data_IF_999071067064
#
_entry.id   IF_999071067064
#
_cell.length_a   1.000
_cell.length_b   1.000
_cell.length_c   1.000
_cell.angle_alpha   90.00
_cell.angle_beta   90.00
_cell.angle_gamma   90.00
#
_symmetry.space_group_name_H-M   'P 1'
#
loop_
_entity.id
_entity.type
_entity.pdbx_description
1 polymer ?
#
# COMPACT_ATOMS: atom_id res chain seq x y z
N UNK A 1 -4.80 8.88 -5.73
CA UNK A 1 -4.64 7.65 -5.94
C UNK A 1 -4.07 7.66 -7.14
N UNK A 2 -3.79 6.40 -7.54
CA UNK A 2 -3.17 5.89 -9.14
C UNK A 2 -3.49 4.38 -9.20
N UNK A 3 -3.64 3.64 -10.14
CA UNK A 3 -3.29 2.37 -10.80
C UNK A 3 -1.79 2.44 -11.74
N UNK A 4 -0.75 2.00 -10.95
CA UNK A 4 0.54 1.99 -11.75
C UNK A 4 0.41 0.47 -12.75
N UNK A 5 -0.36 0.08 -13.42
CA UNK A 5 -0.61 -0.77 -14.18
C UNK A 5 0.76 -1.43 -14.97
N UNK A 6 1.24 -2.91 -14.66
CA UNK A 6 1.88 -3.24 -15.09
C UNK A 6 3.43 -3.21 -14.32
N UNK A 7 3.60 -2.76 -13.60
CA UNK A 7 4.32 -2.67 -12.43
C UNK A 7 4.08 -3.63 -11.47
N UNK A 8 4.88 -4.86 -11.45
CA UNK A 8 4.80 -5.96 -10.71
C UNK A 8 4.09 -5.95 -9.46
N UNK A 9 4.63 -5.13 -8.65
CA UNK A 9 4.51 -4.71 -7.01
C UNK A 9 2.93 -3.81 -6.84
N UNK A 10 2.81 -2.78 -7.95
CA UNK A 10 1.15 -2.50 -7.98
C UNK A 10 0.73 -3.59 -8.53
N UNK A 11 0.65 -4.57 -9.58
CA UNK A 11 0.03 -5.52 -10.03
C UNK A 11 -0.43 -6.82 -8.77
N UNK A 12 0.59 -6.76 -8.12
CA UNK A 12 -0.15 -7.69 -6.68
C UNK A 12 -0.75 -6.79 -5.77
N UNK A 13 -0.35 -5.68 -5.64
CA UNK A 13 -1.27 -5.02 -4.37
C UNK A 13 -3.15 -4.97 -5.05
N UNK A 14 -3.04 -4.85 -6.14
CA UNK A 14 -4.47 -4.11 -6.90
C UNK A 14 -5.02 -5.57 -7.04
N UNK A 15 -4.28 -7.13 -7.32
CA UNK A 15 -4.72 -8.07 -7.32
C UNK A 15 -5.42 -8.41 -5.72
N UNK A 16 -4.39 -8.30 -4.95
CA UNK A 16 -4.77 -8.83 -4.05
C UNK A 16 -5.92 -7.67 -3.16
N UNK A 17 -5.98 -6.36 -3.13
CA UNK A 17 -6.46 -5.66 -2.83
C UNK A 17 -8.06 -5.35 -3.44
N UNK A 18 -8.30 -5.98 -4.29
CA UNK A 18 -9.86 -5.79 -5.32
C UNK A 18 -10.03 -4.71 -5.58
N UNK A 19 -8.95 -3.21 -5.21
CA UNK A 19 -9.80 -1.92 -5.67
C UNK A 19 -8.53 -1.31 -7.10
N UNK A 20 -8.35 -1.86 -7.41
CA UNK A 20 -7.63 -1.39 -8.75
C UNK A 20 -6.63 -0.12 -8.40
N UNK A 21 -6.26 0.06 -6.98
CA UNK A 21 -5.50 1.22 -6.98
C UNK A 21 -4.20 0.61 -6.39
N UNK A 22 -3.09 1.21 -6.79
CA UNK A 22 -1.63 0.64 -6.17
C UNK A 22 -1.00 1.71 -5.00
N UNK A 23 -1.38 2.62 -5.62
CA UNK A 23 -0.46 3.91 -4.89
C UNK A 23 -1.85 5.00 -4.51
N UNK A 24 -1.36 5.68 -3.36
CA UNK A 24 -1.92 7.05 -2.50
C UNK A 24 -0.69 7.95 -2.19
N UNK A 25 -1.15 8.91 -2.69
CA UNK A 25 -0.69 10.58 -2.16
C UNK A 25 -1.84 11.56 -1.48
N UNK A 26 -0.87 12.48 -0.44
CA UNK A 26 -1.82 13.33 0.01
C UNK A 26 -1.63 14.67 -0.90
N UNK A 27 -2.68 15.75 -1.53
CA UNK A 27 -2.06 16.81 -2.47
C UNK A 27 -1.41 17.41 -0.76
N UNK A 28 -0.68 18.26 -1.73
CA UNK A 28 -0.13 19.31 -1.22
C UNK A 28 -0.83 20.43 -1.37
N UNK A 29 -0.63 22.09 0.08
CA UNK A 29 -1.20 23.39 0.11
C UNK A 29 -0.40 24.31 -0.99
N UNK A 30 0.76 24.03 -1.76
CA UNK A 30 1.55 24.98 -1.61
C UNK A 30 1.32 25.86 -2.86
N UNK A 31 0.16 25.34 -3.75
CA UNK A 31 -0.30 25.50 -5.19
C UNK A 31 0.41 25.56 -6.29
N UNK A 32 1.50 24.70 -6.16
CA UNK A 32 2.23 24.31 -6.92
C UNK A 32 1.94 22.35 -7.96
N UNK A 33 1.00 22.04 -7.16
CA UNK A 33 0.09 21.13 -7.89
C UNK A 33 0.79 20.20 -7.95
N UNK A 34 1.66 19.85 -6.55
CA UNK A 34 2.11 18.35 -6.13
C UNK A 34 1.62 17.64 -5.24
N UNK A 35 1.66 16.62 -5.13
CA UNK A 35 1.51 15.22 -4.00
C UNK A 35 3.01 14.92 -3.02
N UNK A 36 2.40 14.51 -1.96
CA UNK A 36 3.24 14.12 -0.87
C UNK A 36 3.03 12.32 -0.99
N UNK A 37 4.14 11.02 -1.26
CA UNK A 37 3.75 10.23 -1.10
C UNK A 37 4.93 9.28 -0.86
N UNK A 38 4.98 8.15 0.45
CA UNK A 38 5.86 7.14 0.10
C UNK A 38 6.33 6.02 -1.05
N UNK A 39 6.95 6.68 -1.61
CA UNK A 39 6.99 5.32 -2.98
C UNK A 39 8.24 4.47 -3.16
N UNK A 40 8.39 3.64 -2.94
CA UNK A 40 9.89 2.53 -3.71
C UNK A 40 10.45 3.06 -4.99
N UNK A 41 11.70 4.41 -4.76
CA UNK A 41 12.13 4.72 -6.06
C UNK A 41 13.37 4.75 -5.82
N UNK A 42 13.79 3.76 -6.77
CA UNK A 42 15.39 3.65 -7.43
C UNK A 42 16.35 5.01 -7.65
N UNK A 43 16.38 6.08 -6.82
CA UNK A 43 17.16 7.43 -7.50
C UNK A 43 18.59 6.46 -8.11
N UNK A 44 18.55 6.64 -9.67
CA UNK A 44 19.73 6.07 -10.05
C UNK A 44 21.54 6.63 -9.56
N UNK A 45 21.11 7.51 -8.58
CA UNK A 45 22.32 7.88 -7.98
C UNK A 45 22.80 7.31 -7.08
N UNK A 46 21.87 6.57 -6.25
CA UNK A 46 21.83 6.12 -4.95
C UNK A 46 20.90 4.40 -5.19
N UNK A 47 21.61 3.71 -5.58
CA UNK A 47 21.54 1.94 -5.63
C UNK A 47 20.76 1.67 -4.14
N UNK A 48 19.77 1.44 -3.74
CA UNK A 48 19.29 0.95 -2.68
C UNK A 48 19.10 2.03 -1.67
N UNK A 49 18.36 3.55 -2.39
CA UNK A 49 17.68 4.64 -2.26
C UNK A 49 16.11 3.53 -2.18
N UNK A 50 15.68 3.64 -0.79
CA UNK A 50 14.03 2.81 -0.88
C UNK A 50 12.92 4.03 -1.13
N UNK A 51 13.72 5.11 -0.81
CA UNK A 51 12.50 6.24 -0.82
C UNK A 51 11.95 6.59 0.41
N UNK A 52 10.92 7.60 0.75
CA UNK A 52 10.33 8.36 1.65
C UNK A 52 9.80 8.85 1.41
N UNK A 53 9.39 9.88 2.10
CA UNK A 53 8.00 10.96 1.84
C UNK A 53 7.84 12.23 0.81
N UNK A 54 8.38 11.58 -0.20
CA UNK A 54 8.65 12.57 -1.53
C UNK A 54 7.87 13.56 -1.65
N UNK A 55 8.02 14.85 -2.19
CA UNK A 55 7.07 15.43 -3.16
C UNK A 55 7.15 15.58 -4.77
N UNK A 56 6.08 14.96 -5.30
CA UNK A 56 6.33 14.60 -6.15
C UNK A 56 5.19 16.24 -7.31
N UNK A 57 5.70 16.34 -8.26
CA UNK A 57 4.74 16.89 -9.43
C UNK A 57 3.54 16.17 -9.69
N UNK A 58 2.55 16.74 -9.70
CA UNK A 58 1.39 15.53 -10.19
C UNK A 58 1.34 15.47 -12.02
N UNK A 59 1.55 16.44 -12.51
CA UNK A 59 2.44 16.17 -14.00
C UNK A 59 3.23 14.98 -14.22
N UNK A 60 4.10 14.17 -13.43
CA UNK A 60 4.87 13.39 -13.47
C UNK A 60 3.91 12.05 -13.93
N UNK A 61 2.85 11.99 -13.30
CA UNK A 61 2.08 10.50 -13.51
C UNK A 61 1.45 10.82 -14.83
N UNK A 62 1.13 11.66 -15.68
CA UNK A 62 0.47 11.83 -16.89
C UNK A 62 1.83 11.43 -17.88
N UNK A 63 3.13 11.92 -17.87
CA UNK A 63 4.19 11.80 -18.32
C UNK A 63 4.82 10.86 -18.25
N UNK A 64 4.44 9.56 -17.33
CA UNK A 64 4.39 8.22 -17.29
C UNK A 64 3.25 7.66 -17.66
N UNK A 65 2.23 8.12 -18.48
CA UNK A 65 0.63 7.04 -18.89
C UNK A 65 -0.18 7.00 -18.15
N UNK A 66 0.15 7.44 -16.80
CA UNK A 66 -0.50 7.34 -15.67
C UNK A 66 -1.86 7.89 -15.22
N UNK A 67 -3.03 7.32 -14.55
CA UNK A 67 -4.41 8.13 -14.70
C UNK A 67 -3.98 8.36 -13.36
N UNK A 68 -4.54 10.04 -12.50
CA UNK A 68 -4.67 10.34 -11.64
C UNK A 68 -6.13 10.50 -11.48
N UNK A 69 -6.36 9.91 -10.30
CA UNK A 69 -7.56 10.16 -9.64
C UNK A 69 -7.84 10.48 -7.94
N UNK A 70 -8.88 11.60 -7.91
CA UNK A 70 -8.72 12.36 -6.63
C UNK A 70 -9.93 11.51 -5.90
N UNK A 71 -9.33 11.31 -4.57
CA UNK A 71 -10.45 10.71 -4.00
C UNK A 71 -10.74 11.92 -2.67
N UNK A 72 -12.30 12.73 -3.02
CA UNK A 72 -12.70 13.07 -2.04
C UNK A 72 -12.91 13.18 -0.62
N UNK A 73 -12.12 14.24 0.27
CA UNK A 73 -12.39 14.63 1.72
C UNK A 73 -13.02 14.86 2.12
N UNK A 74 -14.28 14.10 3.15
CA UNK A 74 -15.79 14.86 3.89
C UNK A 74 -15.03 16.44 3.92
N UNK A 75 -15.58 17.35 3.82
CA UNK A 75 -15.36 18.74 4.05
C UNK A 75 -15.31 19.09 5.57
N UNK A 76 -15.86 18.25 6.29
CA UNK A 76 -16.12 18.04 7.87
C UNK A 76 -14.77 17.83 8.53
N UNK A 77 -13.82 17.19 7.77
CA UNK A 77 -12.88 16.56 8.36
C UNK A 77 -11.29 17.65 7.71
N UNK A 78 -10.99 18.35 8.92
CA UNK A 78 -9.94 19.29 8.58
C UNK A 78 -8.34 18.57 8.17
N UNK A 79 -7.90 19.38 6.93
CA UNK A 79 -6.73 18.72 6.25
C UNK A 79 -5.40 19.29 6.64
N UNK A 80 -5.72 20.52 7.41
CA UNK A 80 -4.50 21.46 8.28
C UNK A 80 -3.74 20.56 9.43
N UNK A 81 -4.61 19.71 9.72
CA UNK A 81 -3.66 18.60 10.90
C UNK A 81 -3.16 17.97 10.57
N UNK A 82 -3.22 17.00 8.67
CA UNK A 82 -2.92 15.99 8.18
C UNK A 82 -1.58 16.88 7.52
N UNK A 83 -1.50 18.17 6.88
CA UNK A 83 -0.86 18.82 6.83
C UNK A 83 -0.01 18.96 7.35
N UNK A 84 0.27 19.74 8.62
CA UNK A 84 0.93 20.21 9.69
C UNK A 84 2.02 18.84 10.04
N UNK A 85 1.11 17.91 9.92
CA UNK A 85 1.92 16.13 10.75
C UNK A 85 2.60 15.96 9.55
N UNK A 86 2.06 15.88 7.98
CA UNK A 86 3.40 15.79 6.74
C UNK A 86 4.80 16.34 7.38
N UNK A 87 4.70 17.49 7.47
CA UNK A 87 5.76 18.92 7.71
C UNK A 87 6.79 18.27 8.59
N UNK A 88 6.11 17.82 9.74
CA UNK A 88 7.01 17.40 10.53
C UNK A 88 7.66 16.14 10.58
N UNK A 89 7.20 14.91 9.46
CA UNK A 89 7.63 14.05 9.56
C UNK A 89 8.52 14.09 7.67
N UNK A 90 8.35 14.71 7.11
CA UNK A 90 9.19 15.31 5.79
C UNK A 90 9.83 16.65 6.38
N UNK A 91 10.93 16.16 6.80
CA UNK A 91 12.54 17.40 6.67
C UNK A 91 13.48 17.24 5.61
N UNK A 92 13.85 18.48 5.49
CA UNK A 92 14.48 18.56 4.05
C UNK A 92 16.14 17.98 4.02
N UNK A 93 16.30 17.44 5.02
CA UNK A 93 17.52 16.26 5.62
C UNK A 93 17.14 15.03 5.31
N UNK A 94 15.94 14.20 5.99
CA UNK A 94 15.72 13.05 5.72
C UNK A 94 14.04 13.07 5.36
N UNK A 95 14.02 12.36 4.81
CA UNK A 95 12.33 12.13 4.38
C UNK A 95 11.81 10.72 4.81
N UNK A 96 12.30 10.21 6.12
CA UNK A 96 12.61 8.78 6.13
C UNK A 96 12.32 7.53 5.18
N UNK A 97 11.91 6.58 5.19
CA UNK A 97 11.86 5.62 4.43
C UNK A 97 10.90 4.84 4.61
N UNK A 98 10.82 3.92 2.65
CA UNK A 98 9.99 3.35 2.25
C UNK A 98 9.78 2.13 3.08
N UNK A 99 8.82 1.13 3.70
CA UNK A 99 9.18 0.10 4.62
C UNK A 99 8.56 -1.11 3.66
N UNK A 100 9.30 -1.71 2.86
CA UNK A 100 9.43 -3.07 2.15
C UNK A 100 8.62 -3.84 3.11
N UNK A 101 9.02 -4.16 4.50
CA UNK A 101 8.72 -4.96 5.41
C UNK A 101 7.07 -5.20 5.59
N UNK A 102 7.22 -3.56 6.36
CA UNK A 102 4.94 -3.90 5.93
C UNK A 102 4.43 -3.92 5.05
N UNK A 103 4.67 -3.51 3.82
CA UNK A 103 4.08 -4.54 2.46
C UNK A 103 4.00 -5.21 2.42
N UNK A 104 5.24 -6.67 2.76
CA UNK A 104 5.02 -7.92 2.93
C UNK A 104 3.90 -8.18 3.84
N UNK A 105 3.97 -7.60 5.05
CA UNK A 105 2.99 -7.95 5.75
C UNK A 105 1.27 -7.51 5.21
N UNK A 106 1.55 -6.52 4.92
CA UNK A 106 0.07 -6.32 4.22
C UNK A 106 -0.50 -7.51 3.41
N UNK A 107 0.65 -7.94 2.16
CA UNK A 107 0.30 -8.63 1.29
C UNK A 107 -0.06 -10.21 1.41
N UNK A 108 0.35 -10.56 2.34
CA UNK A 108 0.30 -11.93 3.55
C UNK A 108 -1.24 -11.78 3.95
N UNK A 109 -1.50 -10.83 4.50
CA UNK A 109 -2.34 -10.68 5.33
C UNK A 109 -3.85 -10.19 4.08
N UNK A 110 -3.36 -9.99 3.04
CA UNK A 110 -4.34 -10.15 2.30
C UNK A 110 -4.96 -12.10 1.53
N UNK A 111 -3.61 -12.18 1.36
CA UNK A 111 -3.82 -13.61 0.61
C UNK A 111 -4.04 -14.66 1.59
N UNK A 112 -4.36 -14.31 2.74
CA UNK A 112 -5.36 -15.32 3.93
C UNK A 112 -6.81 -14.93 3.34
N UNK A 113 -6.93 -14.11 2.31
CA UNK A 113 -8.69 -14.39 1.73
C UNK A 113 -8.69 -15.02 0.36
N UNK A 114 -7.70 -15.86 0.13
CA UNK A 114 -7.82 -16.62 -1.00
C UNK A 114 -8.76 -17.86 -0.74
N UNK A 115 -9.82 -18.05 -1.73
CA UNK A 115 -10.58 -19.29 -1.10
C UNK A 115 -10.22 -21.25 -1.31
N UNK A 116 -8.90 -21.14 -1.95
CA UNK A 116 -8.32 -22.37 -1.83
C UNK A 116 -7.34 -21.87 -0.08
N UNK A 117 -7.18 -21.90 0.36
CA UNK A 117 -6.57 -21.53 1.73
C UNK A 117 -7.15 -22.12 2.85
N UNK A 118 -6.56 -23.27 3.54
CA UNK A 118 -7.45 -23.73 4.65
C UNK A 118 -7.90 -22.70 5.87
N UNK A 119 -8.90 -22.68 6.11
CA UNK A 119 -9.25 -21.77 7.16
C UNK A 119 -8.82 -21.51 7.96
N UNK A 120 -8.17 -22.79 8.39
CA UNK A 120 -7.48 -22.90 9.92
C UNK A 120 -6.29 -21.97 9.99
N UNK A 121 -5.04 -22.29 9.26
CA UNK A 121 -3.80 -21.82 8.34
C UNK A 121 -4.22 -20.66 8.03
N UNK A 122 -5.29 -20.06 7.42
CA UNK A 122 -5.59 -18.52 7.25
C UNK A 122 -5.78 -17.89 8.46
N UNK A 123 -6.45 -18.04 9.23
CA UNK A 123 -6.61 -17.33 10.71
C UNK A 123 -5.36 -16.94 11.18
N UNK A 124 -4.46 -18.31 11.36
CA UNK A 124 -3.31 -18.42 12.02
C UNK A 124 -2.17 -17.21 11.35
N UNK A 125 -2.55 -17.48 10.27
CA UNK A 125 -0.77 -16.31 9.37
C UNK A 125 -2.12 -14.85 9.43
N UNK A 126 -2.77 -14.55 9.39
CA UNK A 126 -3.95 -13.11 9.79
C UNK A 126 -3.39 -12.91 11.20
N UNK A 127 -3.51 -13.58 12.04
CA UNK A 127 -3.38 -13.15 13.29
C UNK A 127 -1.92 -12.62 13.84
N UNK A 128 -0.85 -13.38 13.03
CA UNK A 128 0.41 -13.90 13.20
C UNK A 128 1.08 -12.09 11.98
N UNK A 129 0.24 -11.97 11.09
CA UNK A 129 0.51 -10.90 10.07
C UNK A 129 -0.11 -9.15 11.12
N UNK A 130 -1.17 -9.20 11.89
CA UNK A 130 -1.70 -8.21 12.52
C UNK A 130 -0.84 -7.98 14.00
N UNK A 131 -0.26 -9.33 14.43
CA UNK A 131 0.87 -8.68 15.40
C UNK A 131 1.96 -8.60 14.64
N UNK A 132 2.89 -8.84 13.78
CA UNK A 132 4.38 -8.42 13.02
C UNK A 132 3.60 -6.98 12.67
N UNK A 133 2.31 -6.39 12.60
CA UNK A 133 2.33 -5.30 11.83
C UNK A 133 1.89 -4.05 13.55
N UNK A 134 1.88 -4.66 14.36
CA UNK A 134 1.44 -3.81 15.53
C UNK A 134 3.10 -3.69 16.41
N UNK A 135 3.66 -4.52 16.48
CA UNK A 135 4.84 -4.50 16.71
C UNK A 135 5.95 -3.11 15.72
N UNK A 136 5.37 -3.30 14.95
CA UNK A 136 6.19 -1.90 13.75
C UNK A 136 5.57 -0.97 13.94
N UNK A 137 4.36 -0.66 14.55
CA UNK A 137 3.77 0.60 14.75
C UNK A 137 3.99 0.92 15.90
N UNK A 138 3.99 -0.10 17.18
CA UNK A 138 4.86 0.66 18.24
C UNK A 138 6.09 1.05 18.60
N UNK A 139 6.94 1.48 17.50
CA UNK A 139 7.96 2.63 17.07
C UNK A 139 8.01 3.47 16.66
N UNK A 140 7.14 4.90 17.46
CA UNK A 140 6.90 5.93 16.81
C UNK A 140 7.87 6.87 15.61
N UNK A 141 9.09 6.94 16.10
CA UNK A 141 10.27 7.61 16.00
C UNK A 141 10.54 7.20 14.69
N UNK A 142 10.06 5.89 14.35
CA UNK A 142 10.43 5.41 12.81
C UNK A 142 9.51 5.93 11.67
N UNK A 143 10.31 6.92 11.05
CA UNK A 143 9.67 7.23 9.59
C UNK A 143 9.53 6.49 8.94
N UNK A 144 9.03 5.74 8.90
CA UNK A 144 8.97 4.29 7.93
C UNK A 144 7.66 4.09 7.44
N UNK A 145 7.03 4.14 5.95
CA UNK A 145 5.80 4.14 5.41
C UNK A 145 5.56 3.46 4.13
N UNK A 146 4.49 3.03 4.20
CA UNK A 146 4.39 2.63 2.75
C UNK A 146 3.17 3.58 2.36
N UNK A 147 2.86 3.87 1.07
CA UNK A 147 1.75 4.71 0.46
C UNK A 147 0.47 4.84 0.96
N UNK A 148 -0.24 3.88 1.69
CA UNK A 148 -1.60 4.05 2.65
C UNK A 148 -1.13 3.81 3.85
N UNK A 149 -0.52 3.67 4.05
CA UNK A 149 -0.06 3.95 5.92
C UNK A 149 0.17 5.49 6.10
N UNK A 150 1.25 6.41 5.55
CA UNK A 150 1.19 7.34 5.08
C UNK A 150 -0.44 7.83 5.39
N UNK A 151 -0.65 8.15 4.67
CA UNK A 151 -2.01 9.13 4.38
C UNK A 151 -3.13 8.37 5.80
N UNK A 152 -3.34 7.25 5.83
CA UNK A 152 -4.34 6.62 7.36
C UNK A 152 -3.57 7.37 8.66
N UNK A 153 -2.09 7.17 8.95
CA UNK A 153 -1.55 8.08 9.81
C UNK A 153 -1.60 9.63 9.90
N UNK A 154 -1.56 10.20 8.29
CA UNK A 154 -1.64 11.64 8.28
C UNK A 154 -3.34 12.63 9.18
N UNK A 155 -3.57 11.33 8.83
CA UNK A 155 -5.43 11.89 8.72
C UNK A 155 -6.15 10.99 10.75
N UNK A 156 -4.88 10.43 10.96
CA UNK A 156 -5.39 9.73 12.00
C UNK A 156 -6.50 9.16 12.29
N UNK A 157 -7.08 8.64 11.32
CA UNK A 157 -8.17 7.74 11.49
C UNK A 157 -7.73 6.50 11.57
N UNK A 158 -7.71 5.70 12.62
CA UNK A 158 -8.45 4.23 12.38
C UNK A 158 -9.20 3.50 11.75
N UNK A 159 -8.87 2.30 11.03
CA UNK A 159 -9.71 1.48 10.55
C UNK A 159 -10.27 0.18 11.39
N UNK A 160 -10.96 -0.47 11.23
CA UNK A 160 -12.00 -1.86 11.98
C UNK A 160 -11.35 -3.05 11.39
N UNK A 161 -11.39 -4.34 12.44
CA UNK A 161 -10.39 -5.01 11.44
C UNK A 161 -11.28 -5.92 10.69
N UNK A 162 -12.16 -5.61 10.31
CA UNK A 162 -13.15 -6.27 9.71
C UNK A 162 -13.04 -5.50 8.48
N UNK A 163 -13.15 -4.39 8.13
CA UNK A 163 -12.47 -3.72 6.96
C UNK A 163 -11.02 -3.88 6.39
N UNK A 164 -10.51 -5.04 6.94
CA UNK A 164 -9.19 -5.83 5.86
C UNK A 164 -9.78 -6.89 4.86
N UNK A 165 -10.73 -7.38 4.69
CA UNK A 165 -11.29 -8.24 4.16
C UNK A 165 -11.48 -7.83 2.35
N UNK A 166 -10.56 -8.26 1.43
CA UNK A 166 -10.26 -7.55 -0.07
C UNK A 166 -12.34 -7.69 -0.58
N UNK A 167 -12.06 -6.77 -1.61
CA UNK A 167 -13.33 -6.54 -2.43
C UNK A 167 -13.87 -7.57 -3.18
N UNK A 168 -13.19 -8.82 -3.46
CA UNK A 168 -13.58 -9.70 -4.53
C UNK A 168 -12.23 -10.77 -3.86
N UNK A 169 -11.77 -11.61 -3.37
CA UNK A 169 -10.75 -12.40 -3.09
C UNK A 169 -10.14 -13.11 -4.19
N UNK A 170 -9.40 -12.36 -5.35
CA UNK A 170 -8.61 -12.84 -6.34
C UNK A 170 -7.60 -13.57 -6.47
N UNK A 171 -7.47 -15.02 -6.65
CA UNK A 171 -6.67 -15.97 -6.51
C UNK A 171 -5.29 -14.91 -6.71
N UNK A 172 -4.31 -15.29 -6.07
CA UNK A 172 -2.94 -15.20 -6.59
C UNK A 172 -2.82 -15.99 -8.10
N UNK A 173 -2.47 -14.62 -8.92
CA UNK A 173 -2.13 -15.35 -10.26
C UNK A 173 -0.66 -15.80 -10.26
N UNK A 174 -0.78 -17.14 -10.81
CA UNK A 174 0.39 -18.11 -10.75
C UNK A 174 1.95 -17.03 -11.59
N UNK A 175 2.49 -16.75 -10.96
CA UNK A 175 3.84 -15.80 -11.16
C UNK A 175 4.36 -16.68 -12.25
N UNK A 176 5.45 -16.31 -12.94
CA UNK A 176 6.27 -16.81 -13.81
C UNK A 176 6.99 -18.27 -13.30
N UNK A 177 7.23 -19.59 -13.21
CA UNK A 177 7.72 -20.91 -12.68
C UNK A 177 9.05 -20.23 -11.74
N UNK A 178 8.72 -20.06 -10.56
CA UNK A 178 10.01 -19.36 -9.50
C UNK A 178 10.38 -21.06 -8.89
N UNK A 179 11.95 -21.00 -8.94
CA UNK A 179 12.44 -22.54 -8.19
C UNK A 179 12.07 -22.62 -6.88
N UNK A 180 11.42 -22.66 -5.73
CA UNK A 180 11.39 -23.15 -4.49
C UNK A 180 12.64 -22.48 -4.03
N UNK A 181 12.22 -21.83 -3.13
CA UNK A 181 13.68 -21.29 -2.06
C UNK A 181 14.57 -20.15 -2.80
N UNK A 182 14.79 -20.38 -4.22
CA UNK A 182 15.65 -19.40 -4.69
C UNK A 182 15.55 -17.74 -4.71
N UNK A 183 14.63 -17.37 -4.00
CA UNK A 183 14.67 -15.41 -4.21
C UNK A 183 14.14 -15.38 -2.61
N UNK A 184 13.37 -16.35 -2.21
CA UNK A 184 12.83 -16.30 -0.69
C UNK A 184 14.59 -15.82 0.66
N UNK A 185 15.78 -16.39 0.06
CA UNK A 185 16.49 -16.97 0.65
C UNK A 185 17.35 -15.10 0.79
N UNK A 186 16.70 -14.54 -0.39
CA UNK A 186 17.12 -13.50 -1.08
C UNK A 186 16.49 -12.21 0.18
N UNK A 187 14.90 -12.38 -0.24
CA UNK A 187 13.88 -11.59 0.52
C UNK A 187 14.21 -11.80 2.05
N UNK A 188 13.82 -12.57 2.38
CA UNK A 188 14.25 -13.16 3.87
C UNK A 188 15.47 -12.37 4.47
N UNK A 189 16.36 -12.28 3.78
CA UNK A 189 17.51 -11.73 4.29
C UNK A 189 18.23 -10.15 3.94
N UNK A 190 17.13 -9.47 3.13
CA UNK A 190 16.89 -7.91 2.77
C UNK A 190 16.15 -7.72 4.02
N UNK A 191 14.92 -8.44 4.10
CA UNK A 191 14.07 -8.02 5.62
C UNK A 191 14.85 -8.25 7.01
N UNK A 192 15.49 -9.20 7.02
CA UNK A 192 15.71 -9.56 8.09
C UNK A 192 17.23 -8.67 8.38
N UNK A 193 17.62 -7.79 7.01
CA UNK A 193 19.09 -6.50 7.32
C UNK A 193 17.88 -5.57 7.75
N UNK A 194 16.49 -5.27 7.69
CA UNK A 194 15.83 -4.07 7.75
C UNK A 194 14.95 -4.14 9.43
N UNK A 195 14.94 -5.48 9.49
CA UNK A 195 14.34 -5.31 11.05
C UNK A 195 15.71 -5.32 11.91
N UNK A 196 15.42 -4.69 12.86
CA UNK A 196 16.39 -5.03 14.24
C UNK A 196 15.29 -6.11 15.10
N UNK A 197 16.68 -6.84 16.23
CA UNK A 197 16.05 -7.34 17.44
C UNK A 197 14.15 -7.45 17.63
N UNK A 198 13.62 -6.54 17.82
CA UNK A 198 12.26 -5.99 18.64
C UNK A 198 11.39 -6.74 17.51
N UNK A 199 11.44 -6.16 16.62
CA UNK A 199 10.45 -6.42 14.72
C UNK A 199 11.42 -7.93 14.40
N UNK A 200 11.90 -8.44 14.58
CA UNK A 200 12.54 -9.71 14.01
C UNK A 200 12.04 -10.74 14.36
N UNK A 201 11.23 -10.42 15.95
CA UNK A 201 11.18 -12.66 16.17
C UNK A 201 9.28 -12.71 16.39
N UNK A 202 8.47 -11.33 15.89
CA UNK A 202 7.06 -11.42 15.08
C UNK A 202 7.77 -11.44 13.90
N UNK A 203 7.89 -10.77 12.90
CA UNK A 203 8.33 -11.12 11.90
C UNK A 203 8.92 -12.89 10.95
N UNK A 204 9.84 -13.22 11.74
CA UNK A 204 10.04 -14.99 11.77
C UNK A 204 8.93 -16.07 11.84
N UNK A 205 7.77 -15.32 13.65
CA UNK A 205 6.71 -16.78 13.44
C UNK A 205 5.79 -16.27 12.23
N UNK A 206 5.64 -15.15 11.73
CA UNK A 206 4.75 -15.00 10.64
C UNK A 206 5.31 -15.46 8.86
N UNK A 207 6.88 -15.22 9.22
CA UNK A 207 7.33 -16.22 8.08
C UNK A 207 7.11 -17.10 7.67
N UNK A 208 7.26 -18.13 9.10
CA UNK A 208 7.39 -19.63 9.04
C UNK A 208 6.14 -19.73 9.26
N UNK A 209 5.12 -19.17 9.47
CA UNK A 209 3.58 -19.57 9.18
C UNK A 209 3.16 -19.06 7.62
N UNK A 210 3.72 -18.82 6.95
CA UNK A 210 3.35 -18.43 5.59
C UNK A 210 4.28 -19.58 5.01
N UNK A 211 5.20 -19.98 5.24
CA UNK A 211 6.08 -20.82 4.41
C UNK A 211 5.00 -22.24 4.27
N UNK A 212 4.08 -22.71 5.79
CA UNK A 212 3.61 -23.62 5.86
C UNK A 212 2.32 -23.81 4.95
N UNK A 213 1.93 -22.07 5.22
CA UNK A 213 0.37 -22.24 4.17
C UNK A 213 0.56 -21.93 2.88
N UNK A 214 1.54 -21.36 2.43
CA UNK A 214 1.36 -20.38 1.03
C UNK A 214 2.88 -20.76 0.58
N UNK A 215 3.51 -22.16 -0.07
CA UNK A 215 4.86 -22.08 -0.18
C UNK A 215 5.58 -21.04 -0.92
N UNK A 216 4.74 -21.07 -2.03
CA UNK A 216 5.65 -19.90 -3.29
C UNK A 216 4.97 -18.47 -3.23
N UNK A 217 4.18 -18.38 -1.90
CA UNK A 217 4.17 -16.77 -1.75
C UNK A 217 5.38 -15.66 -1.67
N UNK A 218 6.21 -15.70 -0.61
CA UNK A 218 7.84 -15.44 -0.87
C UNK A 218 8.64 -15.41 -1.90
N UNK A 219 8.25 -16.39 -2.59
CA UNK A 219 9.39 -16.27 -4.01
C UNK A 219 8.32 -15.20 -4.89
N UNK A 220 7.75 -15.35 -5.18
CA UNK A 220 6.50 -14.42 -5.73
C UNK A 220 6.47 -13.29 -5.67
N UNK A 221 6.74 -12.79 -4.55
CA UNK A 221 6.63 -11.27 -3.69
C UNK A 221 7.85 -10.88 -4.07
N UNK A 222 8.90 -11.91 -3.78
CA UNK A 222 10.24 -11.23 -3.95
C UNK A 222 10.24 -11.03 -5.54
N UNK A 223 9.85 -11.64 -6.48
CA UNK A 223 9.86 -11.17 -7.99
C UNK A 223 9.01 -9.56 -8.12
N UNK A 224 7.57 -9.64 -7.79
CA UNK A 224 7.32 -8.36 -7.89
C UNK A 224 7.96 -6.95 -7.11
N UNK A 225 8.29 -7.59 -6.00
CA UNK A 225 9.37 -6.45 -5.31
C UNK A 225 10.44 -6.16 -6.45
N UNK A 226 11.03 -7.14 -6.50
CA UNK A 226 12.84 -6.58 -7.06
C UNK A 226 12.51 -6.48 -8.56
N UNK A 227 11.41 -6.82 -9.83
CA UNK A 227 11.17 -5.88 -11.09
C UNK A 227 10.36 -4.68 -10.98
N UNK A 228 9.58 -4.74 -9.89
CA UNK A 228 9.19 -3.45 -10.23
C UNK A 228 9.72 -1.82 -10.74
N UNK A 229 11.16 -1.72 -9.74
CA UNK A 229 12.11 -0.24 -10.63
C UNK A 229 12.50 -0.51 -11.55
N UNK A 230 12.16 -1.54 -12.42
CA UNK A 230 12.66 -1.44 -13.69
C UNK A 230 11.71 -1.45 -14.98
N UNK A 231 10.41 -1.61 -14.57
CA UNK A 231 9.53 -1.10 -15.49
C UNK A 231 8.95 0.65 -15.68
N UNK A 232 9.26 0.56 -16.68
CA UNK A 232 8.06 1.97 -17.64
C UNK A 232 7.33 1.82 -17.66
N UNK A 233 6.16 2.47 -16.83
CA UNK A 233 4.65 2.50 -17.26
C UNK A 233 4.07 2.84 -18.88
N UNK A 234 2.51 2.08 -19.02
CA UNK A 234 2.31 2.40 -20.15
C UNK A 234 1.05 1.54 -20.24
N UNK A 235 -0.02 1.60 -19.64
CA UNK A 235 -1.41 0.18 -19.42
C UNK A 235 -2.74 1.01 -19.13
N UNK A 236 -3.51 0.30 -19.61
CA UNK A 236 -4.93 0.37 -19.67
C UNK A 236 -5.07 1.16 -18.28
N UNK A 237 -5.92 2.55 -18.69
CA UNK A 237 -6.88 2.99 -17.69
C UNK A 237 -7.81 2.83 -16.93
N UNK A 238 -8.03 2.94 -15.78
CA UNK A 238 -9.44 1.96 -14.89
C UNK A 238 -10.17 3.30 -15.53
N UNK A 239 -11.43 2.72 -15.60
CA UNK A 239 -13.16 3.11 -16.08
C UNK A 239 -13.15 3.87 -15.22
N UNK A 240 -13.66 5.45 -15.30
CA UNK A 240 -14.31 6.22 -14.53
C UNK A 240 -15.81 6.06 -14.22
N UNK A 241 -16.23 6.68 -12.82
CA UNK A 241 -17.63 6.48 -12.78
C UNK A 241 -17.76 6.82 -10.78
N UNK A 242 -19.23 6.71 -11.00
CA UNK A 242 -19.78 6.84 -9.46
C UNK A 242 -19.81 5.28 -9.13
N UNK A 243 -18.71 5.22 -7.77
CA UNK A 243 -18.90 3.60 -7.32
C UNK A 243 -20.25 3.58 -6.63
N UNK A 244 -20.52 1.90 -6.67
CA UNK A 244 -21.67 1.61 -5.58
C UNK A 244 -21.03 1.83 -4.02
N UNK A 245 -21.68 2.55 -3.48
CA UNK A 245 -21.31 2.53 -2.35
C UNK A 245 -21.22 1.42 -1.33
N UNK A 246 -19.92 0.58 -0.76
CA UNK A 246 -20.37 -0.93 0.06
C UNK A 246 -21.00 -0.06 1.45
N UNK A 247 -21.70 -1.04 1.71
CA UNK A 247 -22.49 -0.59 2.97
C UNK A 247 -21.01 -0.73 3.95
N UNK A 248 -20.86 0.62 4.60
CA UNK A 248 -19.68 0.69 5.53
C UNK A 248 -19.57 -1.30 6.66
N UNK A 249 -18.86 -1.54 6.81
CA UNK A 249 -18.87 -2.12 7.78
C UNK A 249 -19.22 -1.82 9.60
N UNK A 250 -20.36 -2.10 9.75
CA UNK A 250 -20.36 -1.59 11.27
C UNK A 250 -20.57 -2.90 12.52
N UNK A 251 -19.37 -2.70 12.53
CA UNK A 251 -18.68 -4.32 13.13
C UNK A 251 -19.04 -4.23 14.58
N UNK A 252 -19.47 -2.60 15.19
CA UNK A 252 -19.23 -2.85 16.41
C UNK A 252 -17.49 -3.10 17.41
N UNK A 253 -17.24 -3.28 16.85
CA UNK A 253 -16.11 -4.03 17.44
C UNK A 253 -14.96 -2.84 17.66
N UNK A 254 -14.69 -2.79 19.22
CA UNK A 254 -13.43 -2.11 19.60
C UNK A 254 -11.90 -2.23 19.12
N UNK A 255 -11.73 -3.25 18.94
CA UNK A 255 -10.67 -3.55 17.83
C UNK A 255 -10.11 -2.86 16.65
N UNK A 256 -9.19 -2.24 16.40
CA UNK A 256 -8.45 -1.55 15.37
C UNK A 256 -7.57 -1.81 14.74
N UNK A 257 -7.33 -1.84 13.65
CA UNK A 257 -6.50 -2.14 12.66
C UNK A 257 -5.46 -1.70 12.34
N UNK A 258 -4.71 -2.26 12.85
CA UNK A 258 -3.07 -1.25 12.71
C UNK A 258 -2.90 -0.63 11.37
N UNK A 259 -2.64 0.22 11.29
CA UNK A 259 -2.31 1.54 10.04
C UNK A 259 -1.36 0.71 9.25
N UNK A 260 0.09 0.17 10.21
CA UNK A 260 0.32 -0.96 9.11
C UNK A 260 -0.18 -2.25 8.20
N UNK A 261 -1.49 -2.18 7.95
CA UNK A 261 -2.26 -2.82 7.42
C UNK A 261 -3.17 -2.33 6.73
N UNK A 262 -3.14 -1.25 6.80
CA UNK A 262 -4.46 0.10 6.12
C UNK A 262 -3.93 -0.33 4.10
N UNK A 263 -5.17 -0.42 3.14
CA UNK A 263 -5.08 -0.78 2.36
C UNK A 263 -5.34 0.39 1.05
N UNK A 264 -4.64 0.47 -0.10
CA UNK A 264 -5.85 1.47 -1.03
C UNK A 264 -6.98 0.74 -1.20
N UNK A 265 -7.76 -0.08 -0.68
CA UNK A 265 -9.17 -0.17 -0.75
C UNK A 265 -9.78 0.52 0.15
N UNK A 266 -8.87 0.68 1.77
CA UNK A 266 -9.26 1.15 2.89
C UNK A 266 -9.40 2.43 2.60
N UNK A 267 -8.80 3.13 2.09
CA UNK A 267 -8.65 4.71 2.20
C UNK A 267 -10.24 4.86 1.14
N UNK A 268 -10.27 4.21 0.14
CA UNK A 268 -11.53 4.47 -0.66
C UNK A 268 -12.96 4.14 -0.03
N UNK A 269 -12.94 3.03 0.92
CA UNK A 269 -13.96 2.52 1.80
C UNK A 269 -14.10 3.23 2.73
N UNK A 270 -13.08 4.53 3.63
CA UNK A 270 -12.62 4.78 4.53
C UNK A 270 -14.55 6.19 5.02
N UNK A 271 -14.35 6.03 6.37
CA UNK A 271 -16.02 7.25 6.56
C UNK A 271 -15.48 8.58 6.27
N UNK A 272 -14.42 9.24 6.75
CA UNK A 272 -13.70 10.32 5.83
C UNK A 272 -14.06 10.31 4.71
N UNK A 273 -14.30 9.56 3.88
CA UNK A 273 -13.97 9.78 2.02
C UNK A 273 -15.48 9.88 1.39
N UNK A 274 -15.66 10.21 0.26
CA UNK A 274 -16.66 10.52 -0.37
C UNK A 274 -16.64 9.26 -1.03
N UNK A 275 -18.44 8.72 -1.65
CA UNK A 275 -18.63 8.29 -2.24
C UNK A 275 -18.15 7.76 -3.95
N UNK A 276 -17.14 8.86 -4.27
CA UNK A 276 -17.01 9.33 -5.99
C UNK A 276 -15.47 9.32 -5.70
N UNK A 277 -14.70 8.75 -6.91
CA UNK A 277 -13.50 9.26 -7.29
C UNK A 277 -14.08 10.11 -8.88
N UNK A 278 -12.72 11.38 -8.62
CA UNK A 278 -12.39 11.59 -9.96
C UNK A 278 -11.55 11.70 -11.11
N UNK A 279 -11.34 11.38 -11.85
CA UNK A 279 -10.45 11.67 -12.98
C UNK A 279 -9.74 12.65 -12.88
N UNK A 280 -8.20 12.94 -12.54
CA UNK A 280 -7.68 14.12 -12.56
C UNK A 280 -7.34 14.58 -13.89
N UNK A 281 -7.87 15.05 -14.64
CA UNK A 281 -7.66 15.78 -16.21
C UNK A 281 -6.32 16.16 -16.25
N UNK A 282 -5.57 15.95 -16.64
CA UNK A 282 -3.79 16.06 -17.45
C UNK A 282 -4.24 17.96 -18.13
N UNK A 283 -3.00 17.95 -17.87
CA UNK A 283 -3.16 19.61 -18.87
C UNK A 283 -3.13 19.36 -20.47
N UNK A 284 -3.64 19.84 -20.61
CA UNK A 284 -4.43 19.75 -22.19
C UNK A 284 -5.10 18.52 -22.65
N UNK A 285 -5.86 17.90 -21.54
CA UNK A 285 -6.92 17.55 -22.09
C UNK A 285 -8.02 17.73 -22.40
N UNK A 286 -8.87 17.12 -23.59
CA UNK A 286 -9.95 17.83 -23.62
C UNK A 286 -11.31 17.20 -22.52
N UNK A 287 -12.28 17.99 -22.55
CA UNK A 287 -13.32 17.96 -21.76
C UNK A 287 -13.80 16.09 -21.78
N UNK A 288 -14.27 15.48 -21.08
CA UNK A 288 -15.01 14.36 -21.71
C UNK A 288 -16.43 14.61 -21.91
N UNK A 289 -17.22 13.91 -22.87
CA UNK A 289 -18.08 13.69 -23.78
C UNK A 289 -18.78 13.80 -22.63
N UNK A 290 -20.32 14.73 -23.07
CA UNK A 290 -21.30 14.38 -22.25
C UNK A 290 -22.18 13.20 -23.05
#
# INVERSE_FOLDING_TARGET
>A
MTPIPGEPLGDMITRLDGSGFSHSAIALADGEGRVASAHMSFCRTRPFDLGGIRGDDVSHFWALGQSVYRLPVDPEVPREPALARLETWRTPEDDGTFSVPKLVIVAIALATFAPELDPVRALEVRQLAVEAARAWEGVPERRQFYCAELITRLYDQPFAMSTLEPTDPQRPAPGPPVQEGMLDSLLVRTLGWLTDDDLQAPYDRLLAAVERAMPTFLDQAAVDILLSPFVRTGGPALQQGRRSPRPRPDDGSAERLPFGLVTPRMLLDAPWTADHVDLVQGPGAPPPPF
#
